data_IF_747009250419
#
_entry.id   IF_747009250419
#
_cell.length_a   1.000
_cell.length_b   1.000
_cell.length_c   1.000
_cell.angle_alpha   90.00
_cell.angle_beta   90.00
_cell.angle_gamma   90.00
#
_symmetry.space_group_name_H-M   'P 1'
#
loop_
_entity.id
_entity.type
_entity.pdbx_description
1 polymer ?
#
# COMPACT_ATOMS: atom_id res chain seq x y z
N UNK A 1 28.09 1.76 -4.58
CA UNK A 1 27.13 0.82 -3.53
C UNK A 1 25.62 1.15 -4.32
N UNK A 2 24.82 0.03 -4.23
CA UNK A 2 23.37 -0.04 -4.62
C UNK A 2 22.66 0.56 -4.28
N UNK A 3 21.72 1.08 -4.50
CA UNK A 3 20.32 1.87 -3.79
C UNK A 3 19.83 1.62 -3.10
N UNK A 4 19.11 0.14 -3.29
CA UNK A 4 18.48 -1.06 -2.60
C UNK A 4 19.22 -2.03 -1.65
N UNK A 5 20.58 -2.10 -1.51
CA UNK A 5 21.45 -3.09 -1.22
C UNK A 5 21.38 -4.47 -1.50
N UNK A 6 20.23 -5.01 -2.53
CA UNK A 6 20.27 -6.24 -3.04
C UNK A 6 18.78 -6.42 -3.73
N UNK A 7 18.50 -7.33 -4.20
CA UNK A 7 17.07 -7.96 -5.00
C UNK A 7 16.06 -8.08 -3.80
N UNK A 8 16.55 -8.62 -2.81
CA UNK A 8 16.18 -8.88 -1.61
C UNK A 8 15.42 -8.21 -0.78
N UNK A 9 15.97 -6.87 -1.16
CA UNK A 9 15.22 -5.41 -0.60
C UNK A 9 14.33 -4.84 -2.23
N UNK A 10 13.99 -5.48 -2.88
CA UNK A 10 13.11 -5.13 -3.77
C UNK A 10 12.05 -5.89 -3.56
N UNK A 11 10.72 -4.98 -3.93
CA UNK A 11 9.52 -5.52 -4.51
C UNK A 11 8.65 -4.84 -5.44
N UNK A 12 7.93 -6.12 -6.37
CA UNK A 12 7.44 -5.83 -7.46
C UNK A 12 5.99 -6.27 -7.25
N UNK A 13 5.00 -5.23 -7.71
CA UNK A 13 3.54 -5.48 -7.88
C UNK A 13 3.25 -6.38 -9.78
N UNK A 14 4.37 -5.91 -10.80
CA UNK A 14 4.42 -5.88 -12.02
C UNK A 14 5.12 -7.16 -11.91
N UNK A 15 4.22 -7.95 -12.82
CA UNK A 15 4.42 -9.49 -13.35
C UNK A 15 5.59 -8.99 -14.79
N UNK A 16 6.94 -8.97 -14.45
CA UNK A 16 7.96 -8.57 -14.95
C UNK A 16 8.75 -9.47 -15.23
N UNK A 17 8.78 -10.27 -16.51
CA UNK A 17 9.82 -11.56 -16.72
C UNK A 17 11.31 -10.80 -16.33
N UNK A 18 11.79 -9.69 -16.31
CA UNK A 18 13.29 -9.33 -16.17
C UNK A 18 13.38 -9.11 -14.56
N UNK A 19 12.23 -8.18 -13.69
CA UNK A 19 11.99 -8.81 -12.32
C UNK A 19 12.70 -10.16 -11.85
N UNK A 20 11.87 -10.77 -12.20
CA UNK A 20 12.11 -12.62 -12.44
C UNK A 20 13.54 -12.84 -12.47
N UNK A 21 14.15 -12.62 -13.46
CA UNK A 21 15.56 -12.80 -13.94
C UNK A 21 16.26 -12.21 -12.91
N UNK A 22 16.19 -11.83 -12.15
CA UNK A 22 17.24 -10.74 -11.35
C UNK A 22 16.54 -11.15 -9.62
N UNK A 23 15.85 -12.45 -9.46
CA UNK A 23 15.36 -12.83 -8.19
C UNK A 23 14.73 -11.96 -7.51
N UNK A 24 14.20 -10.38 -7.99
CA UNK A 24 13.08 -9.86 -7.42
C UNK A 24 11.85 -10.34 -6.93
N UNK A 25 11.32 -10.67 -5.98
CA UNK A 25 9.73 -10.83 -5.32
C UNK A 25 8.58 -10.22 -5.80
N UNK A 26 7.76 -11.01 -6.39
CA UNK A 26 6.84 -10.24 -6.94
C UNK A 26 5.35 -10.43 -5.64
N UNK A 27 5.09 -9.37 -5.32
CA UNK A 27 3.78 -9.20 -4.23
C UNK A 27 2.68 -9.91 -4.72
N UNK A 28 1.97 -10.46 -4.26
CA UNK A 28 0.36 -11.16 -4.69
C UNK A 28 -0.28 -11.40 -3.79
N UNK A 29 -1.41 -11.03 -3.45
CA UNK A 29 -2.81 -10.84 -2.38
C UNK A 29 -3.59 -12.53 -2.83
N UNK A 30 -3.37 -12.64 -4.24
CA UNK A 30 -4.39 -13.87 -4.54
C UNK A 30 -3.52 -14.42 -5.57
N UNK A 31 -3.99 -16.23 -5.83
CA UNK A 31 -3.49 -17.21 -6.89
C UNK A 31 -2.47 -17.73 -6.17
N UNK A 32 -2.27 -18.62 -7.31
CA UNK A 32 -0.72 -19.74 -6.73
C UNK A 32 0.54 -19.20 -6.80
N UNK A 33 0.85 -18.96 -5.10
CA UNK A 33 2.18 -18.56 -4.69
C UNK A 33 2.18 -17.67 -4.11
N UNK A 34 0.63 -16.99 -3.89
CA UNK A 34 0.11 -15.78 -3.10
C UNK A 34 0.76 -15.02 -1.62
N UNK A 35 1.00 -14.29 -1.67
CA UNK A 35 1.86 -14.11 -0.11
C UNK A 35 0.73 -13.99 0.94
N UNK A 36 1.29 -14.53 2.08
CA UNK A 36 0.74 -14.50 3.23
C UNK A 36 -0.09 -13.37 3.67
N UNK A 37 -1.16 -13.43 4.03
CA UNK A 37 -1.69 -12.07 4.52
C UNK A 37 -0.88 -11.43 5.56
N UNK A 38 -0.38 -10.49 5.69
CA UNK A 38 0.84 -9.79 6.37
C UNK A 38 -0.69 -8.94 7.57
N UNK A 39 -1.34 -9.45 7.93
CA UNK A 39 -1.93 -9.12 9.19
C UNK A 39 -1.24 -8.82 10.23
N UNK A 40 0.20 -9.02 10.63
CA UNK A 40 1.14 -9.10 11.99
C UNK A 40 1.51 -7.39 11.47
N UNK A 41 0.83 -6.81 10.29
CA UNK A 41 1.87 -5.64 9.86
C UNK A 41 0.64 -4.37 10.68
N UNK A 42 -0.50 -5.09 10.47
CA UNK A 42 -1.27 -4.19 11.38
C UNK A 42 -1.40 -3.84 12.49
N UNK A 43 -1.18 -4.65 13.55
CA UNK A 43 -0.50 -4.64 15.16
C UNK A 43 0.38 -3.80 15.14
N UNK A 44 1.52 -4.09 14.14
CA UNK A 44 2.93 -2.97 14.46
C UNK A 44 2.64 -1.80 14.11
N UNK A 45 1.82 -1.62 12.99
CA UNK A 45 1.13 -0.21 12.81
C UNK A 45 0.27 0.47 13.70
N UNK A 46 -0.30 -0.29 14.51
CA UNK A 46 -1.36 0.52 15.47
C UNK A 46 -0.20 0.88 16.62
N UNK A 47 0.51 -0.30 16.79
CA UNK A 47 1.22 0.27 17.85
C UNK A 47 2.41 1.47 17.69
N UNK A 48 3.05 1.22 16.24
CA UNK A 48 3.75 2.64 15.97
C UNK A 48 2.92 4.10 15.99
N UNK A 49 1.36 4.07 15.92
CA UNK A 49 0.40 5.01 15.49
C UNK A 49 0.29 5.52 17.25
N UNK A 50 0.20 4.53 17.87
CA UNK A 50 0.28 4.68 19.24
C UNK A 50 0.97 5.46 19.85
N UNK A 51 2.24 5.38 19.72
CA UNK A 51 3.51 6.24 20.40
C UNK A 51 3.84 7.18 19.14
N UNK A 52 2.70 7.70 18.62
CA UNK A 52 2.69 9.26 17.42
C UNK A 52 4.32 8.79 16.15
N UNK A 53 4.43 7.42 15.79
CA UNK A 53 5.22 7.40 15.06
C UNK A 53 5.12 7.17 13.77
N UNK A 54 3.90 6.47 13.65
CA UNK A 54 2.87 6.65 12.38
C UNK A 54 1.98 7.16 12.38
N UNK A 55 1.51 7.95 11.40
CA UNK A 55 0.41 8.49 10.99
C UNK A 55 0.18 8.41 9.33
N UNK A 56 -1.17 8.40 9.28
CA UNK A 56 -1.89 8.40 7.93
C UNK A 56 -2.58 9.41 8.01
N UNK A 57 -2.02 10.41 6.93
CA UNK A 57 -2.78 11.65 6.36
C UNK A 57 -4.27 11.20 5.62
N UNK A 58 -5.19 12.34 5.84
CA UNK A 58 -6.31 11.89 5.51
C UNK A 58 -6.10 13.02 4.39
N UNK A 59 -6.84 12.67 3.12
CA UNK A 59 -7.04 13.19 1.82
C UNK A 59 -8.18 13.99 1.74
N UNK A 60 -9.43 13.26 2.18
CA UNK A 60 -10.74 13.30 2.71
C UNK A 60 -11.94 12.66 3.57
N UNK A 61 -12.84 12.96 4.22
CA UNK A 61 -13.84 11.82 4.52
C UNK A 61 -15.00 12.48 4.16
N UNK A 62 -15.56 11.50 3.53
CA UNK A 62 -16.81 11.78 2.43
C UNK A 62 -17.92 10.77 3.50
N UNK A 63 -19.35 11.28 3.42
CA UNK A 63 -20.26 10.92 3.49
C UNK A 63 -20.18 9.38 2.39
N UNK A 64 -20.41 8.11 2.28
CA UNK A 64 -21.22 6.98 1.29
C UNK A 64 -21.90 7.53 0.43
N UNK A 65 -23.17 8.52 0.79
CA UNK A 65 -23.37 9.16 -0.10
C UNK A 65 -23.10 9.94 -1.41
N UNK A 66 -21.63 10.48 -0.99
CA UNK A 66 -20.92 11.10 -1.77
C UNK A 66 -19.31 10.82 -2.00
N UNK A 67 -19.60 9.03 -2.38
CA UNK A 67 -18.41 8.28 -2.89
C UNK A 67 -18.27 8.82 -4.53
N UNK A 68 -18.87 9.42 -5.26
CA UNK A 68 -18.80 9.89 -6.83
C UNK A 68 -17.47 11.06 -6.63
N UNK A 69 -17.70 12.22 -5.32
CA UNK A 69 -16.67 12.77 -5.38
C UNK A 69 -15.57 12.01 -4.46
N UNK A 70 -15.64 11.62 -3.61
CA UNK A 70 -14.47 10.51 -3.17
C UNK A 70 -13.29 9.88 -4.10
N UNK A 71 -14.24 8.97 -5.16
CA UNK A 71 -13.96 8.72 -6.14
C UNK A 71 -12.87 9.77 -7.37
N UNK A 72 -13.40 11.01 -7.57
CA UNK A 72 -13.18 12.04 -7.62
C UNK A 72 -11.61 12.89 -7.74
N UNK A 73 -11.24 12.72 -5.83
CA UNK A 73 -10.22 13.20 -5.39
C UNK A 73 -9.12 11.90 -5.26
N UNK A 74 -9.51 10.85 -5.57
CA UNK A 74 -8.46 9.56 -5.84
C UNK A 74 -7.79 9.73 -7.12
N UNK A 75 -8.84 10.05 -8.49
CA UNK A 75 -8.15 9.41 -9.25
C UNK A 75 -7.61 11.29 -10.04
N UNK A 76 -7.46 12.41 -8.77
CA UNK A 76 -6.75 13.34 -9.58
C UNK A 76 -5.17 13.04 -9.16
N UNK A 77 -4.34 12.16 -8.79
CA UNK A 77 -3.24 11.35 -8.75
C UNK A 77 -2.85 12.34 -7.44
N UNK A 78 -3.02 13.36 -6.76
CA UNK A 78 -2.61 14.20 -5.88
C UNK A 78 -3.46 14.55 -4.56
N UNK A 79 -4.17 13.30 -4.35
CA UNK A 79 -5.22 13.25 -3.45
C UNK A 79 -4.23 13.58 -1.80
N UNK A 80 -2.63 13.62 -2.22
CA UNK A 80 -1.93 13.44 -0.42
C UNK A 80 -2.46 12.55 0.79
N UNK A 81 -2.99 11.65 0.76
CA UNK A 81 -3.92 10.74 1.62
C UNK A 81 -4.23 9.82 1.35
N UNK A 82 -5.07 8.86 2.21
CA UNK A 82 -5.90 8.15 2.46
C UNK A 82 -7.40 8.95 2.26
N UNK A 83 -8.35 8.63 1.43
CA UNK A 83 -9.66 8.53 1.49
C UNK A 83 -10.58 7.49 2.26
N UNK A 84 -11.53 8.07 2.65
CA UNK A 84 -12.38 7.98 3.90
C UNK A 84 -14.20 8.01 3.76
N UNK A 85 -14.48 6.57 3.49
CA UNK A 85 -16.12 6.87 3.36
C UNK A 85 -16.78 6.49 4.67
N UNK A 86 -17.66 7.31 5.15
CA UNK A 86 -18.26 7.22 6.54
C UNK A 86 -19.74 6.86 6.09
N UNK A 87 -20.31 5.58 6.76
CA UNK A 87 -21.41 5.08 6.77
C UNK A 87 -22.93 6.56 7.71
#
# INVERSE_FOLDING_TARGET
MAIAGGPERVVTIVDDPVAVRHGVHMSRSAGPDADPQALHGLAEAAALADLGRFRVPLAGVFPLADAAAAYGLSESGHAHGKVVLTS
#
